data_IF_229771401950
#
_entry.id   IF_229771401950
#
_cell.length_a   1.000
_cell.length_b   1.000
_cell.length_c   1.000
_cell.angle_alpha   90.00
_cell.angle_beta   90.00
_cell.angle_gamma   90.00
#
_symmetry.space_group_name_H-M   'P 1'
#
loop_
_entity.id
_entity.type
_entity.pdbx_description
1 polymer ?
#
# COMPACT_ATOMS: atom_id res chain seq x y z
N UNK A 1 20.28 -13.81 -10.86
CA UNK A 1 19.50 -13.75 -11.93
C UNK A 1 18.81 -14.70 -12.44
N UNK A 2 18.05 -15.48 -11.97
CA UNK A 2 16.84 -16.61 -12.81
C UNK A 2 15.10 -16.97 -12.09
N UNK A 3 14.57 -15.34 -11.92
CA UNK A 3 13.82 -15.01 -11.01
C UNK A 3 12.41 -14.96 -12.43
N UNK A 4 12.82 -14.29 -12.79
CA UNK A 4 12.20 -13.50 -14.23
C UNK A 4 11.17 -15.29 -15.18
N UNK A 5 11.98 -16.12 -15.48
CA UNK A 5 11.17 -17.48 -15.88
C UNK A 5 9.90 -17.84 -15.04
N UNK A 6 9.29 -17.30 -14.49
CA UNK A 6 8.24 -18.03 -13.72
C UNK A 6 7.34 -18.48 -14.53
N UNK A 7 7.57 -20.09 -14.05
CA UNK A 7 6.08 -21.08 -14.33
C UNK A 7 5.43 -20.05 -13.40
N UNK A 8 3.99 -20.08 -13.61
CA UNK A 8 2.82 -19.62 -12.93
C UNK A 8 2.52 -20.36 -11.78
N UNK A 9 3.01 -19.83 -10.83
CA UNK A 9 2.85 -19.84 -9.19
C UNK A 9 1.28 -20.19 -8.89
N UNK A 10 0.86 -21.51 -8.90
CA UNK A 10 -0.94 -21.42 -8.66
C UNK A 10 -1.35 -21.06 -7.46
N UNK A 11 -2.25 -20.55 -7.42
CA UNK A 11 -2.57 -20.10 -6.51
C UNK A 11 -3.21 -21.05 -4.93
N UNK A 12 -3.18 -22.31 -5.39
CA UNK A 12 -3.06 -23.88 -4.60
C UNK A 12 -1.36 -23.51 -3.68
N UNK A 13 -0.52 -23.82 -4.18
CA UNK A 13 0.77 -23.51 -4.14
C UNK A 13 1.24 -22.80 -2.92
N UNK A 14 0.77 -21.42 -3.27
CA UNK A 14 0.81 -20.26 -2.29
C UNK A 14 0.26 -20.66 -0.80
N UNK A 15 -0.99 -21.38 -1.05
CA UNK A 15 -1.87 -21.59 0.31
C UNK A 15 -0.88 -23.04 1.02
N UNK A 16 0.28 -23.36 0.44
CA UNK A 16 0.55 -24.72 0.88
C UNK A 16 2.23 -24.37 1.66
N UNK A 17 2.30 -23.19 1.51
CA UNK A 17 3.38 -21.87 1.93
C UNK A 17 2.98 -22.05 3.05
N UNK A 18 4.51 -21.75 4.34
CA UNK A 18 4.22 -20.63 5.76
C UNK A 18 3.89 -19.79 5.76
N UNK A 19 2.23 -19.76 6.37
CA UNK A 19 1.75 -18.64 6.74
C UNK A 19 2.76 -17.67 7.76
N UNK A 20 2.40 -16.09 7.17
CA UNK A 20 2.34 -14.94 8.47
C UNK A 20 1.60 -14.76 9.30
N UNK A 21 1.50 -14.92 10.47
CA UNK A 21 0.52 -14.93 11.19
C UNK A 21 0.79 -13.67 11.66
N UNK A 22 -0.39 -12.52 11.64
CA UNK A 22 0.00 -10.90 12.22
C UNK A 22 -1.92 -10.50 12.12
N UNK A 23 -1.92 -9.32 12.65
CA UNK A 23 -2.12 -8.05 12.54
C UNK A 23 -2.15 -7.22 11.69
N UNK A 24 -2.98 -7.48 10.23
CA UNK A 24 -2.30 -6.67 9.07
C UNK A 24 -3.54 -5.44 9.64
N UNK A 25 -2.72 -4.37 9.07
CA UNK A 25 -3.01 -2.76 9.02
C UNK A 25 -3.95 -2.94 7.56
N UNK A 26 -5.02 -2.60 7.16
CA UNK A 26 -5.15 -1.91 5.89
C UNK A 26 -5.48 -0.63 5.44
N UNK A 27 -4.19 -0.28 4.96
CA UNK A 27 -3.68 1.30 4.59
C UNK A 27 -3.98 1.55 3.35
N UNK A 28 -4.40 0.95 2.56
CA UNK A 28 -4.76 1.65 0.98
C UNK A 28 -5.75 0.36 0.21
N UNK A 29 -6.76 0.78 -0.43
CA UNK A 29 -7.14 0.08 -1.84
C UNK A 29 -7.37 0.72 -3.01
N UNK A 30 -7.34 0.06 -4.19
CA UNK A 30 -7.26 1.07 -5.44
C UNK A 30 -7.94 0.14 -6.59
N UNK A 31 -8.69 0.28 -7.18
CA UNK A 31 -9.53 -0.31 -8.26
C UNK A 31 -8.84 0.14 -9.60
N UNK A 32 -8.49 -0.11 -10.70
CA UNK A 32 -8.69 0.04 -11.76
C UNK A 32 -8.92 -1.16 -13.09
N UNK A 33 -9.36 -0.42 -14.02
CA UNK A 33 -10.31 -1.27 -15.03
C UNK A 33 -9.44 -0.80 -16.48
N UNK A 34 -9.06 -2.58 -17.13
CA UNK A 34 -8.99 -2.01 -18.50
C UNK A 34 -10.16 -3.66 -19.49
N UNK A 35 -10.38 -2.94 -20.09
CA UNK A 35 -11.60 -3.44 -21.03
C UNK A 35 -12.27 -4.91 -20.03
N UNK A 36 -13.00 -4.27 -19.14
CA UNK A 36 -13.98 -4.90 -18.49
C UNK A 36 -13.18 -6.11 -17.60
N UNK A 37 -11.70 -5.90 -17.59
CA UNK A 37 -10.93 -6.59 -16.34
C UNK A 37 -10.64 -5.40 -14.83
N UNK A 38 -11.35 -5.59 -14.14
CA UNK A 38 -11.39 -5.15 -13.05
C UNK A 38 -10.41 -5.69 -12.41
N UNK A 39 -9.34 -5.16 -11.81
CA UNK A 39 -7.90 -5.14 -11.06
C UNK A 39 -7.79 -4.48 -9.72
N UNK A 40 -8.21 -5.36 -8.56
CA UNK A 40 -8.12 -4.41 -7.30
C UNK A 40 -6.93 -4.82 -6.79
N UNK A 41 -6.41 -3.98 -5.85
CA UNK A 41 -4.86 -3.81 -5.28
C UNK A 41 -5.25 -3.24 -3.60
N UNK A 42 -4.86 -4.16 -2.72
CA UNK A 42 -5.17 -3.75 -1.25
C UNK A 42 -4.00 -3.59 -0.84
N UNK A 43 -3.35 -2.71 0.08
CA UNK A 43 -2.10 -2.62 0.97
C UNK A 43 -1.97 -3.06 2.31
N UNK A 44 -1.39 -3.95 2.52
CA UNK A 44 -1.44 -4.30 3.85
C UNK A 44 -0.10 -3.95 4.54
N UNK A 45 0.25 -3.63 5.89
CA UNK A 45 1.33 -3.80 6.81
C UNK A 45 0.75 -4.15 7.89
N UNK A 46 1.43 -5.15 8.88
CA UNK A 46 1.81 -5.99 9.63
C UNK A 46 1.85 -5.06 10.69
N UNK A 47 1.41 -4.79 11.60
CA UNK A 47 1.00 -3.72 13.14
C UNK A 47 2.70 -3.87 13.48
N UNK A 48 2.92 -5.45 14.05
CA UNK A 48 4.33 -5.63 15.05
C UNK A 48 4.96 -6.20 14.29
N UNK A 49 5.10 -6.47 12.73
CA UNK A 49 6.30 -7.04 12.29
C UNK A 49 6.27 -5.96 11.06
N UNK A 50 6.21 -4.48 11.06
CA UNK A 50 6.35 -4.36 9.73
C UNK A 50 6.52 -4.32 8.85
N UNK A 51 6.08 -5.54 8.20
CA UNK A 51 5.94 -6.32 6.63
C UNK A 51 4.97 -6.02 5.73
N UNK A 52 5.25 -5.24 4.52
CA UNK A 52 4.40 -5.07 3.45
C UNK A 52 3.49 -6.57 2.99
N UNK A 53 2.48 -6.44 2.64
CA UNK A 53 1.57 -7.21 1.75
C UNK A 53 0.71 -6.68 1.13
N UNK A 54 0.55 -7.53 -0.21
CA UNK A 54 -0.09 -6.48 -1.24
C UNK A 54 -0.99 -7.69 -1.63
N UNK A 55 -2.93 -7.32 -1.68
CA UNK A 55 -3.60 -8.49 -2.46
C UNK A 55 -3.79 -7.94 -3.87
N UNK A 56 -3.89 -8.83 -5.21
CA UNK A 56 -4.50 -8.31 -6.04
C UNK A 56 -5.68 -9.33 -6.80
N UNK A 57 -6.04 -8.71 -6.90
CA UNK A 57 -8.17 -9.42 -7.21
C UNK A 57 -7.97 -9.08 -8.45
N UNK A 58 -9.03 -9.80 -9.58
CA UNK A 58 -9.30 -9.72 -10.38
C UNK A 58 -10.62 -10.29 -10.44
N UNK A 59 -11.46 -9.20 -11.51
CA UNK A 59 -13.58 -9.42 -11.55
C UNK A 59 -13.00 -9.02 -13.20
N UNK A 60 -14.13 -9.79 -13.62
CA UNK A 60 -14.64 -9.30 -15.23
C UNK A 60 -15.87 -8.89 -15.18
N UNK A 61 -16.64 -7.90 -16.03
CA UNK A 61 -17.53 -7.51 -16.24
C UNK A 61 -18.39 -6.33 -14.85
N UNK A 62 -17.59 -6.88 -13.87
CA UNK A 62 -18.08 -5.63 -13.01
C UNK A 62 -16.81 -5.79 -11.35
N UNK A 63 -16.66 -4.90 -10.79
CA UNK A 63 -15.77 -4.42 -9.49
C UNK A 63 -16.48 -5.10 -8.53
N UNK A 64 -16.61 -6.70 -8.86
CA UNK A 64 -17.04 -7.27 -7.93
C UNK A 64 -15.95 -8.40 -7.31
N UNK A 65 -15.07 -8.08 -6.77
CA UNK A 65 -14.18 -9.49 -6.09
C UNK A 65 -14.43 -10.28 -4.85
N UNK A 66 -13.51 -11.37 -5.18
CA UNK A 66 -14.59 -12.93 -4.50
C UNK A 66 -13.90 -12.73 -2.64
N UNK A 67 -12.63 -12.30 -2.94
CA UNK A 67 -11.69 -12.13 -1.71
C UNK A 67 -12.57 -10.70 -0.40
N UNK A 68 -13.35 -10.94 0.55
CA UNK A 68 -13.40 -10.55 1.07
C UNK A 68 -12.25 -9.35 2.20
N UNK A 69 -12.33 -8.56 1.94
CA UNK A 69 -11.22 -7.25 2.69
C UNK A 69 -12.04 -6.70 3.64
N UNK A 70 -11.36 -6.34 4.58
CA UNK A 70 -11.92 -5.07 5.79
C UNK A 70 -11.87 -3.79 4.89
N UNK A 71 -12.72 -3.10 4.90
CA UNK A 71 -12.12 -0.94 4.37
C UNK A 71 -10.90 -0.66 4.98
N UNK A 72 -10.00 0.20 4.48
CA UNK A 72 -8.64 0.74 4.81
C UNK A 72 -9.20 1.56 5.88
N UNK A 73 -8.66 0.90 6.91
CA UNK A 73 -8.35 2.14 8.27
C UNK A 73 -8.89 0.67 9.25
N UNK A 74 -8.73 -0.51 8.90
CA UNK A 74 -8.99 -1.96 9.89
C UNK A 74 -7.82 -2.70 10.13
N UNK A 75 -8.15 -3.50 11.31
CA UNK A 75 -7.18 -4.86 11.78
C UNK A 75 -7.84 -5.91 10.30
N UNK A 76 -7.11 -6.83 9.99
CA UNK A 76 -7.29 -7.74 9.74
C UNK A 76 -6.59 -8.90 10.69
N UNK A 77 -7.13 -9.50 11.85
CA UNK A 77 -6.08 -10.34 11.93
C UNK A 77 -6.19 -12.14 11.55
N UNK A 78 -5.38 -12.01 10.79
CA UNK A 78 -4.66 -12.90 9.59
C UNK A 78 -3.59 -13.94 9.30
N UNK A 79 -3.67 -14.79 9.01
CA UNK A 79 -2.57 -16.33 8.40
C UNK A 79 -2.61 -15.50 6.74
N UNK A 80 -1.12 -14.63 6.55
CA UNK A 80 -1.26 -14.24 4.95
C UNK A 80 -0.18 -15.03 4.49
N UNK A 81 -0.42 -15.50 2.90
CA UNK A 81 0.53 -16.23 2.41
C UNK A 81 1.17 -15.36 1.29
N UNK A 82 2.55 -15.52 1.57
CA UNK A 82 3.39 -14.95 0.11
C UNK A 82 3.47 -15.38 -0.91
N UNK A 83 3.08 -15.17 -2.33
CA UNK A 83 3.84 -15.70 -3.41
C UNK A 83 5.60 -15.56 -3.26
N UNK A 84 6.02 -16.72 -3.48
CA UNK A 84 7.30 -16.66 -3.80
C UNK A 84 7.70 -15.51 -4.81
N UNK A 85 9.17 -14.61 -4.41
CA UNK A 85 9.39 -13.95 -4.65
C UNK A 85 10.66 -12.94 -3.81
N UNK A 86 11.74 -12.45 -4.78
CA UNK A 86 13.35 -11.71 -4.11
C UNK A 86 12.61 -10.79 -3.30
N UNK A 87 11.60 -10.01 -3.23
CA UNK A 87 11.01 -8.73 -2.91
C UNK A 87 9.39 -9.16 -2.82
N UNK A 88 9.38 -10.20 -1.84
CA UNK A 88 7.76 -10.87 -1.48
C UNK A 88 6.49 -9.82 -1.16
N UNK A 89 6.08 -8.99 -1.67
CA UNK A 89 4.97 -8.25 -1.59
C UNK A 89 3.41 -8.83 -1.86
N UNK A 90 3.33 -9.66 -2.89
CA UNK A 90 2.34 -10.27 -3.43
C UNK A 90 1.60 -11.13 -2.11
N UNK A 91 0.70 -11.01 -1.66
CA UNK A 91 0.08 -12.32 -0.90
C UNK A 91 -1.32 -12.77 -1.13
N UNK A 92 -1.44 -13.48 -0.22
CA UNK A 92 -3.16 -14.23 -0.36
C UNK A 92 -3.78 -14.06 1.86
N UNK A 93 -4.73 -13.86 1.58
CA UNK A 93 -5.18 -14.30 2.95
C UNK A 93 -5.98 -15.88 3.08
N UNK A 94 -5.56 -16.39 4.22
CA UNK A 94 -5.22 -17.46 4.51
C UNK A 94 -6.67 -17.70 5.78
N UNK A 95 -6.39 -17.78 6.66
CA UNK A 95 -6.95 -18.30 8.00
C UNK A 95 -7.35 -16.79 8.76
N UNK A 96 -8.61 -16.09 8.84
CA UNK A 96 -8.87 -15.34 9.55
C UNK A 96 -9.14 -15.63 11.17
N UNK A 97 -9.02 -14.78 11.76
CA UNK A 97 -8.84 -14.69 13.32
C UNK A 97 -10.09 -13.52 13.92
N UNK A 98 -11.17 -14.17 13.88
CA UNK A 98 -12.27 -12.87 14.82
C UNK A 98 -11.88 -12.15 13.41
N UNK A 99 -13.11 -11.03 13.87
CA UNK A 99 -13.62 -10.09 13.35
C UNK A 99 -12.75 -8.58 12.78
N UNK A 100 -12.55 -8.02 11.94
CA UNK A 100 -11.99 -7.19 11.85
C UNK A 100 -11.98 -5.97 12.55
N UNK A 101 -12.18 -5.13 12.78
CA UNK A 101 -11.54 -3.96 13.83
C UNK A 101 -11.20 -2.55 13.31
N UNK A 102 -11.49 -1.52 13.77
CA UNK A 102 -10.56 -0.41 13.45
C UNK A 102 -9.11 0.15 14.22
N UNK A 103 -8.03 0.05 13.83
CA UNK A 103 -7.08 0.35 13.93
C UNK A 103 -7.21 1.97 14.82
N UNK A 104 -6.62 2.37 15.86
CA UNK A 104 -6.34 3.70 16.68
C UNK A 104 -5.32 4.08 16.42
N UNK A 105 -4.22 3.19 16.09
CA UNK A 105 -2.90 4.08 16.06
C UNK A 105 -1.93 3.62 14.70
N UNK A 106 -1.93 4.92 14.16
CA UNK A 106 -0.84 5.01 12.89
C UNK A 106 0.47 4.31 13.21
N UNK A 107 0.76 3.69 11.56
CA UNK A 107 1.94 3.06 11.54
C UNK A 107 3.24 4.39 11.25
N UNK A 108 4.21 4.70 12.11
CA UNK A 108 4.66 5.54 11.87
C UNK A 108 5.88 4.97 10.80
N UNK A 109 5.75 6.13 9.42
CA UNK A 109 6.93 5.95 8.40
C UNK A 109 7.54 7.64 8.43
N UNK A 110 8.81 7.56 8.15
CA UNK A 110 9.74 9.02 8.02
C UNK A 110 9.63 9.07 5.89
N UNK A 111 10.67 9.52 5.81
CA UNK A 111 10.69 9.79 4.21
C UNK A 111 11.55 8.59 3.89
N UNK A 112 12.75 8.87 4.84
CA UNK A 112 13.95 8.12 4.80
C UNK A 112 13.60 6.54 5.12
N UNK A 113 12.61 6.48 5.88
CA UNK A 113 12.40 4.65 5.93
C UNK A 113 12.18 4.25 4.68
N UNK A 114 11.08 4.93 4.29
CA UNK A 114 10.24 4.51 2.99
C UNK A 114 11.46 4.50 1.64
N UNK A 115 12.44 5.52 1.62
CA UNK A 115 13.39 5.32 0.68
C UNK A 115 14.11 4.18 0.79
N UNK A 116 14.49 4.16 2.27
CA UNK A 116 15.15 2.98 2.43
C UNK A 116 14.34 1.33 1.82
N UNK A 117 13.70 1.03 2.35
CA UNK A 117 12.42 0.28 2.39
C UNK A 117 12.45 -0.21 1.21
N UNK A 118 12.74 0.36 0.19
CA UNK A 118 12.12 1.00 -1.49
C UNK A 118 13.67 0.40 -1.97
N UNK A 119 14.27 0.75 -1.54
CA UNK A 119 16.14 0.69 -2.09
C UNK A 119 16.51 -0.79 -1.51
N UNK A 120 16.32 -1.32 -0.51
CA UNK A 120 16.23 -2.63 -0.14
C UNK A 120 15.18 -3.44 -0.96
N UNK A 121 13.93 -3.27 -1.41
CA UNK A 121 13.48 -3.97 -2.03
C UNK A 121 14.07 -3.61 -3.71
N UNK A 122 14.44 -2.97 -3.91
CA UNK A 122 14.95 -2.70 -5.06
C UNK A 122 16.35 -3.42 -5.43
N UNK A 123 16.99 -3.67 -4.46
CA UNK A 123 18.38 -4.47 -4.47
C UNK A 123 17.92 -5.58 -4.39
N UNK A 124 17.31 -6.43 -3.86
CA UNK A 124 16.76 -7.59 -3.67
C UNK A 124 15.86 -7.85 -5.39
N UNK A 125 14.95 -7.16 -6.06
CA UNK A 125 14.22 -7.55 -6.72
C UNK A 125 14.60 -6.38 -7.93
N UNK A 126 15.67 -6.58 -8.91
CA UNK A 126 16.07 -5.33 -9.92
C UNK A 126 15.14 -4.72 -10.50
N UNK A 127 13.76 -5.52 -11.04
CA UNK A 127 12.71 -5.01 -11.65
C UNK A 127 11.63 -4.72 -10.99
N UNK A 128 11.83 -4.26 -9.54
CA UNK A 128 10.72 -3.74 -8.93
C UNK A 128 9.99 -2.21 -9.68
N UNK A 129 9.16 -2.06 -9.37
CA UNK A 129 8.52 -0.85 -10.04
C UNK A 129 8.45 0.30 -9.16
N UNK A 130 7.60 -0.52 -8.13
CA UNK A 130 7.22 0.83 -7.26
C UNK A 130 7.21 -0.51 -5.27
N UNK A 131 7.49 0.34 -4.79
CA UNK A 131 7.50 -0.30 -3.48
C UNK A 131 6.09 0.42 -2.33
N UNK A 132 5.14 0.17 -1.45
CA UNK A 132 4.71 1.12 -0.50
C UNK A 132 5.16 1.59 0.53
N UNK A 133 4.91 2.82 0.69
CA UNK A 133 5.17 3.47 1.92
C UNK A 133 4.74 3.92 2.81
N UNK A 134 4.58 3.99 4.11
CA UNK A 134 3.42 4.90 4.76
C UNK A 134 3.96 5.80 5.24
N UNK A 135 3.75 7.54 4.89
CA UNK A 135 4.96 8.49 5.52
C UNK A 135 4.13 9.56 6.70
N UNK A 136 4.15 9.79 7.32
CA UNK A 136 3.84 10.64 8.79
C UNK A 136 4.32 11.77 9.08
N UNK A 137 3.25 12.41 9.19
CA UNK A 137 3.40 14.13 9.71
C UNK A 137 3.64 14.76 8.86
N UNK A 138 2.94 14.77 7.45
CA UNK A 138 3.39 15.63 5.91
C UNK A 138 2.53 16.41 5.73
N UNK A 139 2.88 17.71 4.94
CA UNK A 139 2.10 18.40 4.27
C UNK A 139 2.21 18.23 3.05
N UNK A 140 0.74 17.80 2.18
CA UNK A 140 1.26 17.88 0.73
C UNK A 140 1.03 19.60 0.69
N UNK A 141 1.62 19.96 -0.49
CA UNK A 141 2.27 21.00 -1.54
C UNK A 141 2.27 21.34 -2.87
N UNK A 142 1.65 22.12 -3.06
CA UNK A 142 1.84 22.24 -5.17
C UNK A 142 2.96 23.58 -5.08
N UNK A 143 4.08 23.48 -5.50
CA UNK A 143 4.79 24.74 -5.92
C UNK A 143 5.69 24.33 -7.22
N UNK A 144 5.63 25.66 -8.26
CA UNK A 144 6.16 25.30 -9.71
C UNK A 144 5.57 24.85 -10.52
N UNK A 145 4.47 23.96 -10.15
CA UNK A 145 3.96 23.27 -11.18
C UNK A 145 3.93 21.96 -10.75
N UNK A 146 4.18 21.08 -9.74
CA UNK A 146 4.67 20.44 -8.93
C UNK A 146 4.06 19.64 -7.50
N UNK A 147 3.72 18.34 -7.70
CA UNK A 147 3.47 17.93 -6.23
C UNK A 147 4.56 17.56 -5.35
N UNK A 148 4.25 17.52 -3.92
CA UNK A 148 5.13 17.21 -2.98
C UNK A 148 4.94 16.94 -1.72
N UNK A 149 4.85 16.09 -1.03
CA UNK A 149 5.05 15.88 0.46
C UNK A 149 5.81 16.19 1.19
N UNK A 150 5.70 16.96 2.01
CA UNK A 150 7.13 17.82 2.80
C UNK A 150 6.56 17.64 4.37
N UNK A 151 7.83 17.12 5.00
CA UNK A 151 7.97 16.90 6.17
C UNK A 151 8.47 17.88 7.57
N UNK A 152 8.18 17.69 8.27
CA UNK A 152 8.48 18.76 9.59
C UNK A 152 9.70 19.21 9.29
N UNK A 153 11.08 18.42 8.80
CA UNK A 153 12.75 19.21 8.55
C UNK A 153 12.67 19.52 6.90
N UNK A 154 11.33 19.93 6.40
CA UNK A 154 11.49 20.54 5.21
C UNK A 154 11.85 19.61 4.41
N UNK A 155 11.83 18.10 4.52
CA UNK A 155 12.32 17.08 3.10
C UNK A 155 10.89 17.02 2.43
N UNK A 156 11.35 17.09 1.14
CA UNK A 156 10.21 16.99 0.22
C UNK A 156 10.06 16.08 -1.03
N UNK A 157 8.79 15.18 -0.81
CA UNK A 157 9.26 13.80 -1.57
C UNK A 157 8.05 14.24 -2.79
N UNK A 158 8.52 14.20 -4.17
CA UNK A 158 7.47 14.32 -5.34
C UNK A 158 6.58 13.80 -5.03
N UNK A 159 5.08 13.96 -5.24
CA UNK A 159 3.82 13.35 -5.52
C UNK A 159 3.35 13.28 -6.94
N UNK A 160 2.89 12.42 -7.18
CA UNK A 160 2.07 11.97 -8.34
C UNK A 160 1.04 11.33 -8.52
N UNK A 161 0.06 11.66 -9.52
CA UNK A 161 -1.66 10.60 -9.59
C UNK A 161 -2.26 11.63 -10.18
N UNK A 162 -3.11 11.69 -10.45
CA UNK A 162 -5.22 12.51 -10.51
C UNK A 162 -4.78 13.62 -10.14
N UNK A 163 -4.95 14.67 -11.04
CA UNK A 163 -5.06 16.06 -10.36
C UNK A 163 -5.85 16.14 -9.32
N UNK A 164 -7.17 15.58 -9.56
CA UNK A 164 -8.59 16.46 -8.92
C UNK A 164 -8.06 15.30 -7.37
N UNK A 165 -7.76 14.18 -7.41
CA UNK A 165 -6.68 13.29 -6.42
C UNK A 165 -6.55 14.09 -5.34
N UNK A 166 -5.19 15.12 -5.95
CA UNK A 166 -4.04 15.95 -5.03
C UNK A 166 -4.65 16.84 -4.80
N UNK A 167 -5.60 17.45 -5.48
CA UNK A 167 -6.22 18.56 -4.95
C UNK A 167 -7.04 18.33 -3.48
N UNK A 168 -7.41 17.00 -3.93
CA UNK A 168 -8.29 16.36 -2.64
C UNK A 168 -7.90 16.45 -1.40
N UNK A 169 -6.46 15.49 -1.84
CA UNK A 169 -5.48 15.38 -0.81
C UNK A 169 -5.14 16.70 -0.12
N UNK A 170 -4.51 17.54 -0.60
CA UNK A 170 -4.58 19.04 -0.25
C UNK A 170 -5.16 19.88 0.36
N UNK A 171 -7.10 20.03 0.16
CA UNK A 171 -8.20 19.72 0.74
C UNK A 171 -8.71 19.56 1.99
N UNK A 172 -7.84 18.03 1.87
CA UNK A 172 -8.49 17.05 2.83
C UNK A 172 -7.12 17.98 4.55
N UNK A 173 -5.88 17.64 4.20
CA UNK A 173 -5.04 18.46 4.68
C UNK A 173 -5.25 20.03 5.46
N UNK A 174 -5.72 21.02 4.79
CA UNK A 174 -5.65 22.12 5.23
C UNK A 174 -4.77 22.92 5.74
N UNK A 175 -3.29 22.42 4.78
CA UNK A 175 -2.09 22.75 5.13
C UNK A 175 -1.56 22.47 6.28
N UNK A 176 -2.55 21.47 6.91
CA UNK A 176 -1.74 20.81 8.47
C UNK A 176 -0.72 19.15 7.98
N UNK A 177 -0.31 18.79 9.23
CA UNK A 177 0.52 17.48 8.69
C UNK A 177 -0.40 16.20 8.52
N UNK A 178 -0.42 15.11 7.58
CA UNK A 178 -1.24 13.82 7.51
C UNK A 178 -0.88 12.89 7.59
N UNK A 179 -0.99 11.95 7.32
CA UNK A 179 -0.49 11.18 7.07
C UNK A 179 -0.62 10.10 5.96
N UNK A 180 0.11 9.89 4.90
CA UNK A 180 0.16 9.59 3.67
C UNK A 180 0.49 7.94 3.40
N UNK A 181 -0.89 7.06 2.76
CA UNK A 181 -0.02 5.87 2.48
C UNK A 181 0.34 5.97 1.07
N UNK A 182 1.15 5.18 0.24
CA UNK A 182 0.81 5.53 -1.31
C UNK A 182 2.11 4.55 -1.50
N UNK A 183 2.40 4.32 -2.44
CA UNK A 183 3.34 3.72 -3.12
C UNK A 183 4.76 4.52 -4.06
N UNK A 184 6.16 4.10 -3.88
CA UNK A 184 6.95 4.66 -4.12
C UNK A 184 7.47 4.16 -5.53
N UNK A 185 8.25 5.39 -6.62
CA UNK A 185 8.59 4.54 -7.53
C UNK A 185 9.83 5.20 -8.16
N UNK A 186 10.72 5.18 -7.21
CA UNK A 186 12.20 6.06 -7.68
C UNK A 186 11.99 7.33 -7.72
N UNK A 187 10.85 7.83 -8.10
CA UNK A 187 10.36 9.10 -8.89
C UNK A 187 9.73 9.76 -8.23
N UNK A 188 8.34 9.38 -7.65
CA UNK A 188 7.29 10.14 -7.06
C UNK A 188 6.65 9.29 -6.48
N UNK A 189 5.74 9.85 -5.36
CA UNK A 189 4.98 9.50 -4.65
C UNK A 189 3.61 9.03 -5.25
N UNK A 190 3.23 8.01 -5.33
CA UNK A 190 1.50 7.81 -5.74
C UNK A 190 0.60 7.98 -4.51
N UNK A 191 -0.39 8.84 -4.25
CA UNK A 191 -0.84 8.66 -2.97
C UNK A 191 -2.28 7.88 -3.14
N UNK A 192 -2.30 6.98 -2.31
CA UNK A 192 -3.29 5.72 -2.18
C UNK A 192 -4.30 5.96 -1.36
N UNK A 193 -4.53 6.21 0.09
CA UNK A 193 -5.06 7.13 1.29
C UNK A 193 -4.07 8.13 2.20
N UNK A 194 -5.39 8.48 2.51
CA UNK A 194 -4.72 9.92 3.68
C UNK A 194 -5.35 9.81 5.03
N UNK A 195 -5.05 9.61 6.00
CA UNK A 195 -4.97 9.58 7.73
C UNK A 195 -4.89 11.34 8.38
N UNK A 196 -5.89 11.73 8.64
CA UNK A 196 -5.69 12.83 9.51
C UNK A 196 -7.38 12.46 10.68
N UNK A 197 -6.98 13.59 11.52
CA UNK A 197 -7.94 13.49 12.63
C UNK A 197 -8.86 12.36 13.06
N UNK A 198 -8.39 10.96 12.93
CA UNK A 198 -9.19 10.19 13.38
C UNK A 198 -9.82 9.86 11.98
N UNK A 199 -10.00 9.97 11.04
CA UNK A 199 -10.29 9.60 9.46
C UNK A 199 -9.87 9.02 8.44
N UNK A 200 -10.03 8.39 7.80
CA UNK A 200 -9.12 7.37 6.71
C UNK A 200 -10.14 7.68 5.62
N UNK A 201 -9.62 8.12 4.35
CA UNK A 201 -9.79 8.50 2.93
C UNK A 201 -8.91 7.88 2.06
N UNK A 202 -9.87 6.62 1.31
CA UNK A 202 -8.70 6.28 0.19
C UNK A 202 -9.08 7.43 -1.07
N UNK A 203 -8.10 7.60 -1.67
CA UNK A 203 -7.98 8.85 -2.13
C UNK A 203 -8.36 8.49 -3.70
#
# INVERSE_FOLDING_TARGET
MKAHVGYPVSTESVMESIPVKENWMILGSGITEEKRLFTRTVWMLGRNSKRWAMLLDFSHGSANFATETPPVGFLLNADVHFYPGAAALRARIGVTHGEPEPFTTMPFGSIDTALQQFTDALAADPWLRSWPAVISSVVPSFVDGSWFVVDESGTALRAEGDSDLLWKLLGISGGYPVTVCGTWNALALTPISVFTGGQVIVL
#
